data_IF_662147985647
#
_entry.id   IF_662147985647
#
_cell.length_a   1.000
_cell.length_b   1.000
_cell.length_c   1.000
_cell.angle_alpha   90.00
_cell.angle_beta   90.00
_cell.angle_gamma   90.00
#
_symmetry.space_group_name_H-M   'P 1'
#
loop_
_entity.id
_entity.type
_entity.pdbx_description
1 polymer ?
#
# COMPACT_ATOMS: atom_id res chain seq x y z
N UNK A 1 1.28 -5.55 12.25
CA UNK A 1 0.50 -6.50 11.53
C UNK A 1 1.55 -7.56 11.30
N UNK A 2 1.54 -8.69 11.65
CA UNK A 2 2.50 -9.75 10.90
C UNK A 2 1.65 -10.37 9.36
N UNK A 3 1.86 -9.93 8.45
CA UNK A 3 1.69 -10.64 7.54
C UNK A 3 3.28 -10.89 6.58
N UNK A 4 2.96 -12.36 5.86
CA UNK A 4 3.61 -13.19 5.01
C UNK A 4 3.21 -12.80 3.29
N UNK A 5 4.90 -13.05 3.08
CA UNK A 5 4.74 -12.90 1.39
C UNK A 5 3.79 -13.33 0.37
N UNK A 6 3.19 -14.35 0.89
CA UNK A 6 2.15 -14.30 -0.04
C UNK A 6 0.87 -14.00 0.17
N UNK A 7 0.58 -13.67 1.47
CA UNK A 7 -0.35 -12.58 1.81
C UNK A 7 -0.46 -11.13 1.02
N UNK A 8 0.74 -10.56 0.99
CA UNK A 8 1.06 -9.02 0.20
C UNK A 8 0.57 -9.50 -1.29
N UNK A 9 1.16 -10.75 -1.79
CA UNK A 9 0.92 -10.96 -3.60
C UNK A 9 -0.58 -11.33 -3.67
N UNK A 10 -1.84 -12.11 -2.65
CA UNK A 10 -2.53 -12.54 -2.83
C UNK A 10 -3.62 -11.36 -2.90
N UNK A 11 -3.28 -10.24 -1.97
CA UNK A 11 -3.80 -9.26 -1.74
C UNK A 11 -3.04 -7.83 -2.72
N UNK A 12 -2.70 -8.27 -3.86
CA UNK A 12 -1.98 -7.52 -5.31
C UNK A 12 -0.91 -6.38 -4.32
N UNK A 13 -0.99 -6.40 -3.07
CA UNK A 13 -0.60 -4.81 -2.33
C UNK A 13 1.19 -4.77 -3.50
N UNK A 14 1.62 -6.00 -4.11
CA UNK A 14 2.92 -6.21 -4.43
C UNK A 14 2.65 -6.89 -5.22
N UNK A 15 3.05 -6.40 -6.69
CA UNK A 15 2.94 -7.71 -8.08
C UNK A 15 3.57 -7.36 -8.90
N UNK A 16 4.10 -8.78 -9.40
CA UNK A 16 5.57 -8.93 -10.63
C UNK A 16 4.79 -7.69 -11.79
N UNK A 17 3.67 -7.82 -11.83
CA UNK A 17 3.08 -6.51 -13.05
C UNK A 17 3.04 -5.32 -12.20
N UNK A 18 3.36 -4.18 -12.28
CA UNK A 18 3.61 -3.18 -11.84
C UNK A 18 2.27 -2.88 -11.79
N UNK A 19 1.53 -2.34 -13.03
CA UNK A 19 -0.02 -1.92 -13.17
C UNK A 19 -0.61 -2.44 -12.49
N UNK A 20 -0.81 -3.73 -12.14
CA UNK A 20 -1.93 -4.40 -11.19
C UNK A 20 -1.76 -4.16 -9.80
N UNK A 21 -0.63 -3.55 -9.30
CA UNK A 21 -0.31 -3.28 -7.80
C UNK A 21 -1.41 -2.54 -7.21
N UNK A 22 -1.17 -2.46 -5.70
CA UNK A 22 -1.71 -1.36 -4.47
C UNK A 22 -0.89 -0.51 -4.52
N UNK A 23 0.52 -0.93 -4.36
CA UNK A 23 1.83 0.22 -4.63
C UNK A 23 1.55 1.36 -5.84
N UNK A 24 1.31 0.49 -7.17
CA UNK A 24 1.68 1.51 -8.63
C UNK A 24 0.11 2.06 -8.19
N UNK A 25 -1.19 1.82 -7.72
CA UNK A 25 -1.94 2.34 -7.82
C UNK A 25 -2.42 3.75 -6.68
N UNK A 26 -1.87 3.77 -5.75
CA UNK A 26 -1.76 4.84 -4.62
C UNK A 26 -0.23 5.53 -4.74
N UNK A 27 0.53 5.40 -5.54
CA UNK A 27 1.89 5.83 -5.80
C UNK A 27 1.61 7.28 -6.90
N UNK A 28 2.16 8.33 -6.20
CA UNK A 28 2.21 9.71 -6.29
C UNK A 28 3.33 10.39 -5.89
N UNK A 29 4.28 9.86 -5.29
CA UNK A 29 5.62 10.14 -5.19
C UNK A 29 6.18 10.99 -6.00
N UNK A 30 6.90 12.38 -5.96
CA UNK A 30 7.46 13.09 -6.97
C UNK A 30 8.89 12.97 -7.20
N UNK A 31 9.72 11.40 -6.37
CA UNK A 31 10.97 10.98 -6.30
C UNK A 31 11.18 9.65 -6.51
N UNK A 32 11.79 9.06 -7.23
CA UNK A 32 12.44 7.68 -6.84
C UNK A 32 12.60 7.46 -5.67
N UNK A 33 13.18 7.95 -4.34
CA UNK A 33 13.56 7.64 -3.23
C UNK A 33 12.62 7.44 -2.35
N UNK A 34 11.37 8.61 -2.64
CA UNK A 34 9.91 8.85 -1.94
C UNK A 34 9.08 7.41 -2.21
N UNK A 35 9.22 7.17 -3.24
CA UNK A 35 8.58 5.53 -4.00
C UNK A 35 9.27 4.53 -2.98
N UNK A 36 10.79 4.46 -2.99
CA UNK A 36 10.95 3.71 -2.26
C UNK A 36 10.40 3.47 0.00
N UNK A 37 10.39 4.63 -0.12
CA UNK A 37 9.95 5.03 1.27
C UNK A 37 9.02 4.73 1.50
N UNK A 38 7.77 4.97 0.45
CA UNK A 38 6.51 4.83 0.48
C UNK A 38 6.27 2.89 0.20
N UNK A 39 7.56 1.79 -0.43
CA UNK A 39 7.46 1.01 -0.61
C UNK A 39 7.65 0.09 0.81
N UNK A 40 8.63 1.34 1.59
CA UNK A 40 9.29 0.66 3.04
C UNK A 40 7.84 1.04 3.97
N UNK A 41 6.85 1.99 3.91
CA UNK A 41 5.89 1.86 4.66
C UNK A 41 4.79 0.76 4.40
N UNK A 42 4.75 0.67 3.33
CA UNK A 42 3.36 -0.50 3.23
C UNK A 42 3.82 -2.33 3.24
N UNK A 43 5.38 -1.90 3.39
CA UNK A 43 5.97 -3.66 3.98
C UNK A 43 5.58 -3.57 5.53
N UNK A 44 5.72 -2.37 6.18
CA UNK A 44 6.12 -2.09 7.66
C UNK A 44 4.93 -1.83 8.10
N UNK A 45 3.64 -2.19 8.25
CA UNK A 45 2.26 -2.15 8.74
C UNK A 45 2.46 -2.27 10.29
N UNK A 46 1.32 -1.05 11.06
CA UNK A 46 2.03 -1.27 11.91
C UNK A 46 0.95 -2.48 12.96
N UNK A 47 1.69 -2.47 14.56
CA UNK A 47 1.09 -3.31 15.48
C UNK A 47 0.65 -2.54 16.44
N UNK A 48 0.24 -1.19 16.35
CA UNK A 48 0.98 -0.27 17.73
C UNK A 48 -0.75 0.71 17.57
N UNK A 49 -1.75 1.60 17.79
CA UNK A 49 -2.56 1.90 17.38
C UNK A 49 -2.03 3.28 17.80
N UNK A 50 -1.04 3.68 18.40
CA UNK A 50 -0.93 4.91 18.57
C UNK A 50 -0.09 5.73 17.17
N UNK A 51 0.74 4.23 16.77
CA UNK A 51 1.95 4.36 15.19
C UNK A 51 1.05 4.65 14.50
N UNK A 52 -0.60 4.24 14.27
CA UNK A 52 -1.59 4.07 12.80
C UNK A 52 -1.99 5.74 13.50
N UNK A 53 -2.72 6.00 14.70
CA UNK A 53 -2.91 7.63 14.61
C UNK A 53 -2.33 8.93 14.20
N UNK A 54 -0.74 8.14 14.70
CA UNK A 54 0.46 9.39 14.03
C UNK A 54 0.45 9.06 12.28
N UNK A 55 0.13 7.97 12.03
CA UNK A 55 0.54 8.06 10.44
C UNK A 55 -1.43 8.32 10.09
N UNK A 56 -2.04 8.57 10.64
CA UNK A 56 -3.21 8.83 10.07
C UNK A 56 -3.50 10.74 9.96
N UNK A 57 -2.88 11.36 11.72
CA UNK A 57 -2.59 12.79 11.95
C UNK A 57 -1.83 13.56 10.82
N UNK A 58 -1.08 12.05 10.31
CA UNK A 58 0.02 12.96 9.25
C UNK A 58 -0.51 12.85 7.67
N UNK A 59 -0.94 12.05 7.57
CA UNK A 59 -1.98 12.09 6.40
C UNK A 59 -3.02 13.15 6.08
N UNK A 60 -3.60 13.28 6.98
CA UNK A 60 -4.54 14.58 7.14
C UNK A 60 -3.78 15.92 7.33
N UNK A 61 -2.99 15.95 7.81
CA UNK A 61 -2.57 17.40 8.12
C UNK A 61 -1.85 17.61 6.43
N UNK A 62 -0.76 16.64 6.07
CA UNK A 62 -0.21 17.04 4.65
C UNK A 62 -1.38 17.24 3.47
N UNK A 63 -2.42 16.67 3.64
CA UNK A 63 -3.24 16.49 2.67
C UNK A 63 -4.25 18.28 2.57
N UNK A 64 -4.35 18.76 4.02
CA UNK A 64 -4.48 19.98 4.04
C UNK A 64 -3.45 20.89 2.41
N UNK A 65 -2.42 21.07 2.47
CA UNK A 65 -1.65 21.33 1.89
C UNK A 65 -1.04 21.15 0.91
N UNK A 66 -1.72 20.14 0.55
CA UNK A 66 -1.49 19.30 -0.90
C UNK A 66 -1.47 20.08 -2.38
N UNK A 67 -2.29 21.40 -2.53
CA UNK A 67 -1.83 22.39 -3.00
C UNK A 67 -0.76 23.36 -3.13
N UNK A 68 -0.31 23.31 -2.22
CA UNK A 68 0.82 24.30 -1.70
C UNK A 68 2.35 23.87 -1.64
N UNK A 69 1.92 21.88 -2.00
CA UNK A 69 3.60 21.16 -2.00
C UNK A 69 4.29 21.81 -2.65
N UNK A 70 5.59 22.22 -2.77
CA UNK A 70 6.31 22.52 -3.41
C UNK A 70 7.03 22.23 -4.79
N UNK A 71 6.57 23.04 -6.38
CA UNK A 71 6.91 21.88 -7.85
C UNK A 71 8.03 21.85 -8.33
N UNK A 72 9.35 22.85 -7.11
CA UNK A 72 10.33 22.75 -7.59
C UNK A 72 11.30 21.56 -7.20
N UNK A 73 10.84 20.86 -6.35
CA UNK A 73 12.05 19.58 -5.92
C UNK A 73 10.92 18.66 -7.22
N UNK A 74 11.92 18.42 -7.71
CA UNK A 74 11.49 17.13 -8.60
C UNK A 74 12.39 16.07 -8.66
N UNK A 75 12.19 14.64 -9.23
CA UNK A 75 13.33 13.83 -9.59
C UNK A 75 14.18 14.05 -10.17
N UNK A 76 14.44 14.62 -10.62
CA UNK A 76 15.41 15.62 -11.82
C UNK A 76 16.36 16.10 -10.93
N UNK A 77 15.35 17.20 -10.25
CA UNK A 77 16.29 18.03 -8.89
C UNK A 77 16.94 16.94 -7.74
N UNK A 78 16.48 16.13 -7.45
CA UNK A 78 16.97 14.86 -6.29
C UNK A 78 18.23 13.90 -7.24
N UNK A 79 18.25 13.59 -8.07
CA UNK A 79 19.26 12.64 -8.94
C UNK A 79 20.40 14.20 -9.08
N UNK A 80 20.33 14.86 -9.58
CA UNK A 80 21.51 16.24 -9.85
C UNK A 80 22.02 15.92 -8.65
N UNK A 81 21.63 16.56 -6.84
CA UNK A 81 22.28 16.57 -5.97
C UNK A 81 22.76 14.79 -5.78
N UNK A 82 22.14 13.92 -5.68
CA UNK A 82 23.00 12.92 -5.59
C UNK A 82 24.40 12.45 -6.38
N UNK A 83 24.23 12.82 -7.93
CA UNK A 83 25.07 12.73 -8.53
C UNK A 83 26.89 13.48 -8.25
N UNK A 84 25.74 14.84 -7.61
CA UNK A 84 27.10 15.94 -7.24
C UNK A 84 28.17 15.16 -6.93
N UNK A 85 27.57 14.35 -5.37
CA UNK A 85 28.68 13.71 -4.63
C UNK A 85 29.38 12.77 -4.72
N UNK A 86 28.89 11.79 -6.24
CA UNK A 86 29.47 10.69 -6.72
C UNK A 86 30.76 11.42 -7.78
N UNK A 87 30.54 12.42 -8.50
CA UNK A 87 31.37 13.06 -9.50
C UNK A 87 33.40 13.91 -9.22
N UNK A 88 33.86 13.18 -9.70
CA UNK A 88 35.39 13.65 -8.95
C UNK A 88 35.63 14.59 -9.43
N UNK A 89 35.13 16.04 -9.08
CA UNK A 89 35.53 17.29 -9.40
C UNK A 89 36.80 17.51 -8.73
N UNK A 90 37.42 18.29 -9.97
CA UNK A 90 38.87 19.03 -9.56
C UNK A 90 38.53 20.05 -8.56
N UNK A 91 39.60 20.17 -7.78
CA UNK A 91 39.28 21.14 -6.36
C UNK A 91 38.47 21.95 -6.85
N UNK A 92 37.29 22.52 -6.35
CA UNK A 92 36.34 23.38 -6.48
C UNK A 92 36.84 24.75 -5.91
N UNK A 93 37.38 25.84 -6.37
CA UNK A 93 38.33 26.70 -5.52
C UNK A 93 37.21 27.24 -4.20
N UNK A 94 37.34 27.59 -3.01
CA UNK A 94 36.68 28.27 -2.28
C UNK A 94 37.42 29.78 -2.57
N UNK A 95 36.29 30.37 -3.61
CA UNK A 95 36.98 32.26 -3.96
C UNK A 95 35.88 32.91 -3.84
N UNK A 96 36.60 33.82 -2.95
CA UNK A 96 36.35 35.16 -2.26
C UNK A 96 36.40 36.04 -3.48
N UNK A 97 37.46 35.52 -4.40
CA UNK A 97 37.84 36.57 -5.53
C UNK A 97 37.47 36.20 -7.00
N UNK A 98 37.17 37.56 -7.89
CA UNK A 98 36.76 36.93 -9.11
C UNK A 98 37.80 36.53 -10.25
N UNK A 99 39.31 36.83 -9.31
CA UNK A 99 40.43 36.32 -10.25
C UNK A 99 40.14 34.60 -10.52
N UNK A 100 40.60 34.08 -9.39
CA UNK A 100 40.42 32.77 -9.48
C UNK A 100 39.01 32.05 -10.19
N UNK A 101 38.33 32.64 -10.07
CA UNK A 101 37.18 32.19 -10.41
C UNK A 101 36.88 32.55 -11.79
N UNK A 102 37.45 33.33 -12.46
CA UNK A 102 37.44 33.62 -13.54
C UNK A 102 38.22 32.54 -14.32
N UNK A 103 39.86 32.51 -13.94
CA UNK A 103 40.35 31.28 -14.16
C UNK A 103 39.98 29.45 -14.02
N UNK A 104 39.03 29.73 -12.90
CA UNK A 104 38.56 27.89 -13.04
C UNK A 104 37.45 27.80 -13.90
N UNK A 105 36.59 29.27 -14.03
CA UNK A 105 35.75 29.08 -15.40
C UNK A 105 36.00 28.84 -17.18
N UNK A 106 37.58 29.40 -17.53
CA UNK A 106 38.20 29.43 -18.06
C UNK A 106 38.69 27.75 -18.70
N UNK A 107 39.66 27.65 -17.78
CA UNK A 107 40.29 26.64 -17.93
C UNK A 107 40.02 25.17 -17.53
N UNK A 108 38.59 25.23 -16.59
CA UNK A 108 38.04 24.14 -15.79
C UNK A 108 36.81 24.05 -16.77
N UNK A 109 36.53 24.89 -17.56
CA UNK A 109 35.05 25.15 -17.98
C UNK A 109 33.79 23.80 -18.09
N UNK A 110 33.80 22.25 -17.98
CA UNK A 110 33.12 21.54 -17.79
C UNK A 110 32.44 21.24 -16.34
N UNK A 111 33.86 21.80 -16.21
CA UNK A 111 33.06 20.93 -14.25
C UNK A 111 32.94 22.40 -13.54
N UNK A 112 32.90 23.82 -14.15
CA UNK A 112 32.31 24.95 -13.82
C UNK A 112 30.50 24.90 -14.52
N UNK A 113 30.47 24.33 -15.23
CA UNK A 113 29.74 24.21 -16.12
C UNK A 113 28.27 22.86 -14.91
N UNK A 114 28.77 22.15 -14.77
CA UNK A 114 28.42 21.27 -13.90
C UNK A 114 28.30 21.44 -12.13
N UNK A 115 28.94 22.86 -12.06
CA UNK A 115 29.02 23.37 -10.56
C UNK A 115 27.56 24.23 -10.94
N UNK A 116 27.78 24.90 -11.94
CA UNK A 116 26.80 25.97 -12.04
C UNK A 116 25.15 25.52 -12.06
N UNK A 117 24.94 24.34 -13.20
CA UNK A 117 24.10 23.68 -13.14
C UNK A 117 23.32 22.83 -11.75
N UNK A 118 24.30 22.13 -10.86
CA UNK A 118 24.25 21.53 -9.68
C UNK A 118 23.66 22.49 -8.43
N UNK A 119 24.16 23.76 -8.49
CA UNK A 119 24.20 24.48 -7.68
C UNK A 119 22.65 25.42 -7.82
N UNK A 120 22.64 24.95 -8.94
CA UNK A 120 21.31 25.47 -9.17
C UNK A 120 20.07 24.74 -9.07
N UNK A 121 20.01 23.93 -8.78
CA UNK A 121 19.15 22.48 -8.52
C UNK A 121 19.05 22.45 -7.14
N UNK A 122 20.64 22.97 -6.22
CA UNK A 122 20.47 23.10 -4.77
C UNK A 122 19.93 23.95 -4.29
N UNK A 123 19.94 25.12 -5.06
CA UNK A 123 19.25 26.28 -4.21
C UNK A 123 17.55 26.27 -4.43
N UNK A 124 17.35 25.62 -5.60
CA UNK A 124 15.23 24.79 -5.80
C UNK A 124 14.82 24.06 -4.51
N UNK A 125 16.28 23.18 -4.47
CA UNK A 125 15.70 22.18 -3.52
C UNK A 125 15.61 22.62 -1.95
N UNK A 126 16.67 23.39 -1.97
CA UNK A 126 16.55 24.26 0.01
C UNK A 126 15.54 24.83 -0.38
N UNK A 127 15.00 25.95 -1.59
CA UNK A 127 13.89 26.65 -1.71
C UNK A 127 12.67 25.57 -1.34
N UNK A 128 12.04 24.88 -1.40
CA UNK A 128 11.69 24.00 -1.42
C UNK A 128 11.26 23.01 -0.14
N UNK A 129 12.55 23.04 0.23
CA UNK A 129 12.76 22.64 1.84
C UNK A 129 12.04 23.43 2.88
N UNK A 130 12.75 24.70 2.77
CA UNK A 130 12.39 26.22 3.48
C UNK A 130 10.41 26.10 3.02
N UNK A 131 10.45 26.04 2.04
CA UNK A 131 8.74 26.46 1.80
C UNK A 131 8.32 25.20 2.87
N UNK A 132 8.14 23.98 2.53
CA UNK A 132 7.51 22.68 3.56
C UNK A 132 7.79 23.18 5.18
N UNK A 133 9.22 23.78 5.81
CA UNK A 133 9.16 24.05 6.67
C UNK A 133 8.22 24.53 6.80
N UNK A 134 7.61 26.19 6.41
CA UNK A 134 6.31 26.92 6.31
C UNK A 134 5.41 26.44 6.54
N UNK A 135 4.84 25.23 5.48
CA UNK A 135 3.80 25.10 5.50
C UNK A 135 3.18 24.19 7.12
N UNK A 136 4.06 23.91 7.93
CA UNK A 136 4.42 22.92 9.09
C UNK A 136 4.18 23.94 10.03
N UNK A 137 4.39 25.03 9.66
CA UNK A 137 4.99 26.31 11.05
C UNK A 137 4.22 26.42 12.06
N UNK A 138 3.22 25.22 12.02
CA UNK A 138 1.87 25.44 12.78
C UNK A 138 1.78 25.08 14.14
N UNK A 139 1.34 25.27 15.77
CA UNK A 139 1.00 24.15 16.82
C UNK A 139 0.86 23.16 16.78
N UNK A 140 0.91 22.20 17.11
CA UNK A 140 0.03 20.91 16.70
C UNK A 140 0.29 19.68 15.87
N UNK A 141 1.28 19.62 15.27
CA UNK A 141 1.82 18.70 14.31
C UNK A 141 1.88 17.32 14.67
N UNK A 142 1.38 16.63 13.94
CA UNK A 142 1.72 14.99 14.41
C UNK A 142 3.26 14.32 14.72
N UNK A 143 3.50 13.36 15.61
CA UNK A 143 4.80 13.18 16.05
C UNK A 143 5.87 13.11 14.91
N UNK A 144 5.09 11.99 14.12
CA UNK A 144 6.15 12.01 12.78
C UNK A 144 6.59 13.43 12.15
N UNK A 145 5.78 14.14 11.49
CA UNK A 145 6.01 15.24 10.98
C UNK A 145 6.72 16.41 12.12
N UNK A 146 6.65 16.31 13.28
CA UNK A 146 6.86 17.26 13.88
C UNK A 146 8.65 16.90 14.25
N UNK A 147 8.95 15.58 14.46
CA UNK A 147 10.26 14.96 14.55
C UNK A 147 10.37 15.90 12.89
N UNK A 148 10.31 15.83 11.74
CA UNK A 148 11.05 15.56 10.22
C UNK A 148 11.31 17.28 9.98
N UNK A 149 9.89 18.02 10.81
CA UNK A 149 10.61 19.49 10.46
C UNK A 149 11.12 20.10 11.32
N UNK A 150 11.02 19.69 12.87
CA UNK A 150 12.51 20.27 13.95
C UNK A 150 13.81 20.08 12.79
N UNK A 151 13.84 18.81 12.11
CA UNK A 151 15.46 18.35 12.03
C UNK A 151 15.37 19.10 10.62
N UNK A 152 14.48 19.18 9.70
CA UNK A 152 14.61 20.34 8.60
C UNK A 152 14.88 21.48 8.91
N UNK A 153 14.48 22.26 10.11
CA UNK A 153 15.05 23.57 10.39
C UNK A 153 15.98 23.58 11.00
N UNK A 154 16.76 22.62 11.73
CA UNK A 154 17.96 22.65 12.31
C UNK A 154 18.80 22.62 11.02
N UNK A 155 18.88 21.90 10.10
CA UNK A 155 19.83 21.60 8.93
C UNK A 155 19.29 22.87 8.05
N UNK A 156 18.31 23.88 7.85
CA UNK A 156 18.57 24.77 6.93
C UNK A 156 18.63 26.07 7.75
N UNK A 157 19.59 26.03 9.36
CA UNK A 157 19.41 27.17 9.87
C UNK A 157 21.34 27.25 9.87
N UNK A 158 21.94 28.08 8.40
CA UNK A 158 23.15 27.92 8.62
C UNK A 158 22.95 28.84 7.19
N UNK A 159 23.97 30.15 7.26
CA UNK A 159 24.32 31.31 6.77
C UNK A 159 24.23 31.02 5.34
N UNK A 160 25.39 30.24 4.73
CA UNK A 160 25.49 30.12 3.00
C UNK A 160 23.63 29.39 2.90
N UNK A 161 22.88 28.78 3.48
CA UNK A 161 21.85 28.12 3.01
C UNK A 161 20.99 29.03 3.19
N UNK A 162 21.02 30.05 3.96
CA UNK A 162 20.11 31.27 3.93
C UNK A 162 19.93 32.14 2.97
N UNK A 163 21.53 32.54 2.58
CA UNK A 163 22.29 33.66 1.53
C UNK A 163 21.41 32.63 -0.10
N UNK A 164 21.78 30.71 0.14
CA UNK A 164 21.36 30.60 -1.56
C UNK A 164 19.98 30.44 -1.49
N UNK A 165 18.93 30.54 -0.35
CA UNK A 165 17.29 30.20 -0.15
C UNK A 165 16.91 32.23 -0.60
N UNK A 166 17.87 32.59 -0.47
CA UNK A 166 17.46 34.21 -1.05
C UNK A 166 17.66 34.53 -2.50
N UNK A 167 18.21 33.90 -3.08
CA UNK A 167 18.96 33.79 -4.58
C UNK A 167 17.64 33.73 -5.58
N UNK A 168 16.86 34.37 -5.99
CA UNK A 168 15.59 34.29 -7.16
C UNK A 168 16.23 33.36 -8.55
N UNK A 169 17.68 33.46 -9.24
CA UNK A 169 17.98 32.80 -9.88
C UNK A 169 19.24 32.01 -10.00
N UNK A 170 19.68 30.94 -10.54
CA UNK A 170 21.39 30.54 -10.71
C UNK A 170 22.18 31.21 -11.75
N UNK A 171 21.11 31.73 -12.74
CA UNK A 171 21.66 32.03 -13.79
C UNK A 171 22.17 33.59 -13.79
N UNK A 172 21.72 34.40 -12.76
CA UNK A 172 22.41 35.76 -12.62
C UNK A 172 23.70 35.58 -11.05
N UNK A 173 24.11 34.47 -10.91
CA UNK A 173 25.00 34.99 -9.80
C UNK A 173 26.52 34.40 -10.24
N UNK A 174 27.23 35.57 -9.71
CA UNK A 174 28.74 35.99 -10.11
C UNK A 174 29.55 34.75 -10.26
N UNK A 175 30.27 34.91 -10.85
CA UNK A 175 31.28 33.27 -10.81
C UNK A 175 31.91 33.11 -9.59
N UNK A 176 32.10 33.70 -8.97
CA UNK A 176 33.20 33.85 -7.56
C UNK A 176 32.13 33.26 -6.20
N UNK A 177 30.53 33.71 -6.47
CA UNK A 177 29.79 33.25 -5.43
C UNK A 177 29.00 32.20 -6.18
N UNK A 178 28.96 31.56 -7.41
CA UNK A 178 28.74 29.75 -7.70
C UNK A 178 29.72 29.26 -7.16
N UNK A 179 31.00 29.38 -7.43
CA UNK A 179 31.93 28.92 -7.00
C UNK A 179 31.89 28.32 -5.36
N UNK A 180 31.80 29.33 -4.26
CA UNK A 180 31.65 29.76 -3.05
C UNK A 180 30.67 28.54 -2.06
N UNK A 181 29.52 28.66 -3.24
CA UNK A 181 28.62 27.72 -2.85
C UNK A 181 28.87 26.39 -3.84
N UNK A 182 29.23 26.14 -4.60
CA UNK A 182 29.92 24.62 -4.67
C UNK A 182 30.48 24.66 -3.93
N UNK A 183 31.77 24.87 -3.62
CA UNK A 183 32.66 24.59 -2.69
C UNK A 183 31.48 23.99 -1.51
N UNK A 184 31.29 25.11 -0.88
CA UNK A 184 30.48 24.85 0.72
C UNK A 184 29.58 23.67 0.56
N UNK A 185 28.71 23.61 -0.55
CA UNK A 185 28.01 22.24 -0.86
C UNK A 185 28.63 20.70 -0.70
N UNK A 186 29.90 20.74 -1.41
CA UNK A 186 30.86 19.92 -1.57
C UNK A 186 31.62 19.78 -0.29
N UNK A 187 32.09 20.41 0.23
CA UNK A 187 33.23 20.25 1.62
C UNK A 187 32.35 20.24 2.66
N UNK A 188 31.73 21.07 2.97
CA UNK A 188 31.07 21.73 4.40
C UNK A 188 30.19 20.79 4.64
N UNK A 189 28.90 20.77 3.82
CA UNK A 189 27.18 20.53 3.59
C UNK A 189 26.93 19.52 3.01
N UNK A 190 27.85 18.06 2.87
CA UNK A 190 27.64 17.22 1.91
C UNK A 190 26.29 16.63 3.06
N UNK A 191 26.79 15.83 4.12
CA UNK A 191 26.05 14.89 5.38
C UNK A 191 24.60 15.83 5.75
N UNK A 192 24.66 16.99 5.71
CA UNK A 192 23.46 17.88 5.98
C UNK A 192 22.26 17.81 4.73
N UNK A 193 22.95 17.99 3.58
CA UNK A 193 22.39 17.73 2.55
C UNK A 193 21.81 16.46 2.45
N UNK A 194 22.59 15.42 2.32
CA UNK A 194 21.91 13.86 2.05
C UNK A 194 21.27 13.47 3.28
N UNK A 195 20.87 14.46 4.42
CA UNK A 195 19.80 13.88 5.27
C UNK A 195 18.70 14.87 4.71
N UNK A 196 18.83 16.10 4.79
CA UNK A 196 17.64 16.57 3.82
C UNK A 196 17.00 15.77 2.98
N UNK A 197 18.18 15.11 1.54
CA UNK A 197 17.07 14.36 0.88
C UNK A 197 16.42 12.73 1.33
N UNK A 198 16.89 12.69 2.12
CA UNK A 198 16.08 12.19 3.13
C UNK A 198 15.08 12.17 4.07
N UNK A 199 15.07 13.04 4.27
CA UNK A 199 13.67 13.51 4.56
C UNK A 199 13.24 13.79 4.20
N UNK A 200 13.09 14.37 2.83
CA UNK A 200 12.26 14.83 1.37
C UNK A 200 11.48 13.86 1.12
N UNK A 201 12.68 12.35 1.22
CA UNK A 201 12.52 11.21 0.42
C UNK A 201 10.71 10.66 1.66
N UNK A 202 10.84 10.74 2.83
CA UNK A 202 9.97 10.66 3.77
C UNK A 202 8.98 11.10 3.78
N UNK A 203 8.69 12.55 3.36
CA UNK A 203 8.02 13.36 3.35
C UNK A 203 7.06 13.51 1.99
N UNK A 204 7.63 12.91 1.00
CA UNK A 204 7.31 12.61 -0.35
C UNK A 204 6.35 10.97 -0.34
N UNK A 205 6.89 10.73 0.28
CA UNK A 205 5.85 9.65 0.40
C UNK A 205 4.89 9.26 1.52
N UNK A 206 4.95 10.07 2.24
CA UNK A 206 3.43 10.45 3.03
C UNK A 206 2.75 11.42 2.14
N UNK A 207 3.70 12.84 1.47
CA UNK A 207 2.36 13.32 0.52
C UNK A 207 1.79 11.98 -0.44
N UNK A 208 2.28 10.98 -1.01
CA UNK A 208 1.88 10.32 -2.14
C UNK A 208 0.71 9.59 -1.24
N UNK A 209 0.72 9.32 -0.17
CA UNK A 209 0.08 8.55 0.55
C UNK A 209 -1.37 9.54 0.89
N UNK A 210 -1.51 10.60 1.26
CA UNK A 210 -1.96 11.61 1.58
C UNK A 210 -3.20 11.96 0.31
N UNK A 211 -2.29 12.27 -0.70
CA UNK A 211 -2.76 12.16 -1.80
C UNK A 211 -3.89 11.23 -2.67
N UNK A 212 -3.36 10.26 -2.41
CA UNK A 212 -3.90 8.46 -2.79
C UNK A 212 -5.45 8.94 -1.87
N UNK A 213 -5.60 9.51 -1.08
CA UNK A 213 -6.62 9.09 0.21
C UNK A 213 -7.74 10.40 -0.35
N UNK A 214 -6.82 11.84 -1.28
CA UNK A 214 -7.57 12.47 -1.75
C UNK A 214 -8.17 12.28 -2.98
N UNK A 215 -7.23 11.57 -3.84
CA UNK A 215 -7.67 11.51 -5.23
C UNK A 215 -9.10 10.30 -5.20
N UNK A 216 -8.82 9.00 -4.09
CA UNK A 216 -9.82 7.96 -3.91
C UNK A 216 -11.25 8.06 -3.41
N UNK A 217 -11.05 9.28 -2.51
CA UNK A 217 -11.97 9.49 -1.69
C UNK A 217 -12.31 8.57 -0.62
N UNK A 218 -11.25 8.59 0.09
CA UNK A 218 -10.58 7.26 0.93
C UNK A 218 -10.77 7.90 2.63
N UNK A 219 -11.57 6.99 3.44
CA UNK A 219 -11.85 7.54 4.65
C UNK A 219 -10.97 7.01 5.79
N UNK A 220 -10.34 7.64 6.60
CA UNK A 220 -10.03 7.61 8.00
C UNK A 220 -10.65 6.64 8.70
N UNK A 221 -10.51 4.90 8.72
CA UNK A 221 -11.05 3.98 9.56
C UNK A 221 -11.24 4.42 11.23
N UNK A 222 -12.05 4.24 12.14
CA UNK A 222 -12.11 3.89 13.78
C UNK A 222 -10.75 2.82 14.36
N UNK A 223 -10.09 2.54 14.89
CA UNK A 223 -9.14 1.34 15.00
C UNK A 223 -9.68 1.73 16.81
N UNK A 224 -9.64 0.09 17.10
CA UNK A 224 -9.99 -0.12 18.91
C UNK A 224 -9.29 -0.91 19.32
N UNK A 225 -8.58 -0.35 20.35
CA UNK A 225 -8.20 -1.55 21.37
C UNK A 225 -8.78 -2.16 21.97
N UNK A 226 -9.34 -3.62 21.86
CA UNK A 226 -10.09 -4.40 22.19
C UNK A 226 -9.73 -5.60 22.49
N UNK A 227 -10.10 -6.54 23.16
CA UNK A 227 -9.74 -7.51 23.22
C UNK A 227 -10.22 -8.93 22.01
N UNK A 228 -11.78 -8.30 21.98
CA UNK A 228 -12.57 -8.90 20.91
C UNK A 228 -12.38 -8.16 19.34
N UNK A 229 -12.16 -8.99 18.67
CA UNK A 229 -12.30 -8.95 16.96
C UNK A 229 -13.28 -8.40 16.61
N UNK A 230 -13.01 -7.63 15.43
CA UNK A 230 -14.21 -6.66 14.47
C UNK A 230 -13.71 -6.13 13.73
N UNK A 231 -14.83 -6.37 12.69
CA UNK A 231 -14.69 -5.41 11.43
C UNK A 231 -15.58 -5.22 11.10
N UNK A 232 -16.19 -3.80 10.53
CA UNK A 232 -17.60 -3.32 10.30
C UNK A 232 -17.53 -2.41 9.58
N UNK A 233 -17.94 -2.78 8.56
CA UNK A 233 -17.59 -1.64 7.10
C UNK A 233 -18.84 -1.30 6.01
N UNK A 234 -19.06 -0.05 5.78
CA UNK A 234 -19.98 0.05 5.51
C UNK A 234 -19.36 1.27 3.79
N UNK A 235 -20.51 0.88 2.60
CA UNK A 235 -19.68 1.07 1.31
C UNK A 235 -18.47 0.39 0.73
N UNK A 236 -17.91 -1.04 1.54
CA UNK A 236 -16.29 -1.15 1.14
C UNK A 236 -16.16 -1.61 -0.72
N UNK A 237 -15.21 -0.92 -0.62
CA UNK A 237 -14.65 -1.09 -2.63
C UNK A 237 -13.80 -1.69 -2.67
N UNK A 238 -13.14 -2.44 -3.63
CA UNK A 238 -12.01 -2.88 -4.48
C UNK A 238 -10.79 -1.94 -5.09
N UNK A 239 -10.17 -0.71 -4.57
CA UNK A 239 -9.41 0.36 -5.18
C UNK A 239 -8.70 -0.06 -6.61
N UNK A 240 -8.48 -1.12 -6.89
CA UNK A 240 -8.12 -1.98 -8.24
C UNK A 240 -9.11 -2.06 -9.22
N UNK A 241 -10.32 -1.68 -9.04
CA UNK A 241 -11.50 -1.76 -9.71
C UNK A 241 -11.80 -0.29 -10.10
N UNK A 242 -12.12 -0.22 -11.63
CA UNK A 242 -12.64 0.88 -12.24
C UNK A 242 -13.91 1.19 -11.71
N UNK A 243 -14.81 0.57 -12.02
CA UNK A 243 -16.13 0.58 -11.50
C UNK A 243 -17.19 -0.32 -10.07
N UNK A 244 -16.26 -0.16 -9.03
CA UNK A 244 -16.69 -1.19 -7.89
C UNK A 244 -18.21 -1.16 -7.62
N UNK A 245 -18.63 -2.37 -7.19
CA UNK A 245 -19.78 -2.33 -6.46
C UNK A 245 -19.47 -2.55 -4.61
N UNK A 246 -19.86 -1.91 -4.23
CA UNK A 246 -19.50 -1.44 -2.57
C UNK A 246 -20.93 -2.59 -1.46
N UNK A 247 -20.44 -2.93 -0.39
CA UNK A 247 -20.61 -3.76 -0.09
C UNK A 247 -20.51 -3.14 1.58
N UNK A 248 -21.14 -4.01 2.20
CA UNK A 248 -21.74 -3.46 3.88
C UNK A 248 -21.24 -4.94 4.25
N UNK A 249 -20.35 -5.03 5.51
CA UNK A 249 -20.02 -6.29 5.93
C UNK A 249 -19.64 -5.91 7.44
N UNK A 250 -20.28 -7.05 8.18
CA UNK A 250 -19.90 -6.51 9.87
C UNK A 250 -19.69 -8.54 10.43
N UNK A 251 -18.11 -8.12 11.18
CA UNK A 251 -17.67 -9.59 11.69
C UNK A 251 -17.22 -9.14 12.98
N UNK A 252 -18.08 -10.02 14.09
CA UNK A 252 -17.63 -10.18 15.34
C UNK A 252 -17.69 -11.23 15.96
N UNK A 253 -17.35 -11.51 17.26
CA UNK A 253 -17.03 -13.00 18.28
C UNK A 253 -18.42 -13.78 18.00
N UNK A 254 -19.50 -13.01 17.57
CA UNK A 254 -20.82 -13.84 17.55
C UNK A 254 -21.04 -14.23 16.37
N UNK A 255 -20.10 -13.72 15.37
CA UNK A 255 -20.65 -14.28 13.55
C UNK A 255 -18.93 -14.15 13.01
N UNK A 256 -17.87 -14.77 13.50
CA UNK A 256 -16.57 -14.83 13.50
C UNK A 256 -16.02 -15.39 12.35
N UNK A 257 -17.19 -16.47 11.41
CA UNK A 257 -16.81 -16.93 10.24
C UNK A 257 -17.95 -16.72 9.30
N UNK A 258 -17.19 -15.94 8.20
CA UNK A 258 -18.21 -15.64 7.07
C UNK A 258 -17.88 -17.08 6.31
N UNK A 259 -18.91 -17.47 5.76
CA UNK A 259 -19.11 -18.50 4.86
C UNK A 259 -19.53 -18.19 3.63
N UNK A 260 -19.05 -18.07 2.29
CA UNK A 260 -19.15 -17.05 1.48
C UNK A 260 -19.61 -18.25 -0.23
N UNK A 261 -20.59 -18.32 -0.09
CA UNK A 261 -20.95 -19.48 -1.80
C UNK A 261 -21.44 -18.14 -2.82
N UNK A 262 -21.17 -19.04 -4.10
CA UNK A 262 -22.20 -17.90 -5.24
C UNK A 262 -21.26 -18.62 -7.00
N UNK A 263 -21.70 -18.26 -7.79
CA UNK A 263 -21.09 -18.85 -8.86
C UNK A 263 -19.42 -18.52 -8.77
N UNK A 264 -18.99 -19.16 -10.37
CA UNK A 264 -17.38 -18.65 -10.29
C UNK A 264 -17.43 -17.67 -11.25
N UNK A 265 -17.17 -15.72 -10.89
CA UNK A 265 -16.48 -14.76 -11.24
C UNK A 265 -18.03 -14.26 -10.91
N UNK A 266 -18.41 -14.38 -9.65
CA UNK A 266 -20.08 -13.45 -9.20
C UNK A 266 -18.80 -12.34 -7.88
N UNK A 267 -18.10 -12.06 -7.86
CA UNK A 267 -17.22 -11.44 -7.06
C UNK A 267 -16.59 -11.93 -5.65
N UNK A 268 -16.30 -13.16 -5.44
CA UNK A 268 -16.30 -13.94 -4.26
C UNK A 268 -14.73 -13.43 -3.56
N UNK A 269 -13.89 -13.65 -4.88
CA UNK A 269 -12.56 -13.17 -4.31
C UNK A 269 -12.42 -11.56 -4.45
N UNK A 270 -12.47 -10.70 -5.10
CA UNK A 270 -13.02 -9.38 -5.21
C UNK A 270 -13.27 -9.18 -4.07
N UNK A 271 -14.06 -10.01 -3.13
CA UNK A 271 -14.86 -9.35 -1.85
C UNK A 271 -13.86 -9.75 -0.76
N UNK A 272 -12.95 -11.12 -0.59
CA UNK A 272 -12.29 -11.16 0.22
C UNK A 272 -10.88 -10.30 0.17
N UNK A 273 -10.54 -10.21 -1.11
CA UNK A 273 -9.21 -9.05 -1.12
C UNK A 273 -10.08 -7.72 -1.05
N UNK A 274 -11.17 -7.12 -1.02
CA UNK A 274 -11.27 -5.86 -0.59
C UNK A 274 -11.40 -5.83 0.85
N UNK A 275 -11.89 -6.59 1.60
CA UNK A 275 -11.88 -6.74 3.19
C UNK A 275 -10.39 -6.72 3.58
N UNK A 276 -9.64 -7.65 2.99
CA UNK A 276 -7.51 -7.40 3.50
C UNK A 276 -7.45 -6.42 2.89
N UNK A 277 -7.81 -5.80 2.12
CA UNK A 277 -7.44 -4.70 1.60
C UNK A 277 -6.97 -3.51 2.69
N UNK A 278 -8.72 -3.31 2.91
CA UNK A 278 -8.93 -2.01 3.97
C UNK A 278 -8.41 -2.40 4.90
N UNK A 279 -8.49 -3.67 5.68
CA UNK A 279 -8.02 -3.94 6.85
C UNK A 279 -6.06 -3.77 7.25
N UNK A 280 -5.32 -4.07 5.54
CA UNK A 280 -3.85 -3.90 5.68
C UNK A 280 -4.04 -2.57 5.40
N UNK A 281 -4.77 -1.67 4.74
CA UNK A 281 -4.13 -0.20 4.59
C UNK A 281 -4.68 1.00 5.77
N UNK A 282 -5.63 0.16 6.93
CA UNK A 282 -5.88 0.41 7.91
C UNK A 282 -4.83 0.79 8.90
N UNK A 283 -4.25 -0.75 9.01
CA UNK A 283 -2.88 -1.11 10.05
C UNK A 283 -1.72 -0.21 9.30
N UNK A 284 -1.71 0.18 8.36
CA UNK A 284 -0.55 1.43 7.49
C UNK A 284 -0.74 2.57 8.21
N UNK A 285 -2.05 2.79 8.48
CA UNK A 285 -2.48 4.49 8.86
C UNK A 285 -3.14 5.31 7.86
N UNK A 286 -3.51 4.54 6.66
CA UNK A 286 -3.67 5.37 5.89
C UNK A 286 -5.42 5.18 5.85
N UNK A 287 -5.86 6.16 5.00
CA UNK A 287 -7.47 5.75 4.79
C UNK A 287 -8.03 4.61 3.79
N UNK A 288 -9.06 4.22 4.03
CA UNK A 288 -9.69 2.91 3.74
C UNK A 288 -10.77 3.06 2.34
N UNK A 289 -10.56 1.72 1.20
CA UNK A 289 -11.51 2.11 0.37
C UNK A 289 -13.34 1.88 0.75
N UNK A 290 -13.66 2.57 1.86
CA UNK A 290 -15.08 2.33 2.33
C UNK A 290 -15.52 3.73 2.73
N UNK A 291 -17.47 3.91 2.75
CA UNK A 291 -17.97 5.24 3.51
C UNK A 291 -17.34 5.49 4.98
N UNK A 292 -17.17 4.20 5.53
CA UNK A 292 -17.00 4.40 6.98
C UNK A 292 -16.73 2.96 7.39
N UNK A 293 -15.83 2.58 8.02
CA UNK A 293 -15.11 1.34 8.67
C UNK A 293 -14.43 1.52 10.00
N UNK A 294 -14.71 0.87 11.20
CA UNK A 294 -14.49 0.29 12.18
C UNK A 294 -13.45 -0.96 12.52
N UNK A 295 -12.68 -0.98 13.61
CA UNK A 295 -12.24 -2.39 13.29
C UNK A 295 -11.04 -2.29 14.59
N UNK A 296 -11.23 -3.53 15.28
CA UNK A 296 -9.97 -3.78 16.09
C UNK A 296 -8.40 -3.68 15.57
N UNK A 297 -7.68 -3.57 16.53
CA UNK A 297 -6.28 -3.69 16.39
C UNK A 297 -6.18 -5.58 15.70
N UNK A 298 -5.75 -5.64 14.72
CA UNK A 298 -5.38 -6.85 14.28
C UNK A 298 -3.42 -7.43 14.64
N UNK A 299 -3.67 -8.05 14.98
CA UNK A 299 -1.65 -8.95 15.53
C UNK A 299 -1.43 -9.75 14.01
N UNK A 300 -2.19 -10.10 13.11
CA UNK A 300 -1.79 -10.64 11.98
C UNK A 300 -2.43 -10.88 10.94
N UNK A 301 -2.40 -10.83 9.44
CA UNK A 301 -3.38 -10.81 8.17
C UNK A 301 -2.37 -12.12 7.51
N UNK A 302 -3.58 -12.80 7.02
CA UNK A 302 -3.31 -14.43 6.56
C UNK A 302 -4.01 -14.77 5.58
N UNK A 303 -3.54 -15.33 4.30
CA UNK A 303 -4.36 -15.53 3.03
C UNK A 303 -4.02 -16.92 2.74
N UNK A 304 -5.13 -17.37 1.95
CA UNK A 304 -5.16 -18.67 1.28
C UNK A 304 -5.77 -18.91 0.02
N UNK A 305 -5.34 -18.11 -0.46
CA UNK A 305 -6.22 -17.50 -2.13
C UNK A 305 -5.53 -18.13 -3.54
N UNK A 306 -4.08 -17.85 -3.47
CA UNK A 306 -3.42 -18.49 -5.09
C UNK A 306 -2.77 -19.64 -4.36
N UNK A 307 -2.66 -20.69 -4.68
CA UNK A 307 -2.12 -21.80 -4.73
C UNK A 307 -1.07 -22.16 -5.96
N UNK A 308 0.05 -21.93 -6.05
CA UNK A 308 1.07 -22.24 -7.19
C UNK A 308 1.70 -23.40 -6.99
N UNK A 309 1.78 -24.32 -8.24
CA UNK A 309 2.55 -25.30 -8.19
C UNK A 309 3.67 -25.33 -8.05
N UNK A 310 4.45 -26.15 -6.92
CA UNK A 310 5.78 -26.40 -6.89
C UNK A 310 6.36 -28.03 -7.97
N UNK A 311 6.34 -27.37 -9.05
CA UNK A 311 6.91 -28.32 -10.05
C UNK A 311 7.96 -28.85 -9.78
N UNK A 312 9.07 -28.13 -9.57
CA UNK A 312 10.56 -28.41 -8.64
C UNK A 312 10.52 -29.21 -7.87
N UNK A 313 9.62 -29.18 -6.82
CA UNK A 313 9.40 -30.76 -5.76
C UNK A 313 8.71 -31.45 -6.24
N UNK A 314 7.81 -31.80 -7.20
CA UNK A 314 6.79 -32.83 -7.81
C UNK A 314 5.93 -33.04 -7.03
N UNK A 315 5.44 -32.00 -6.23
CA UNK A 315 4.74 -32.25 -4.41
C UNK A 315 3.57 -32.05 -5.42
N UNK A 316 2.25 -32.31 -5.05
CA UNK A 316 0.97 -32.53 -5.49
C UNK A 316 0.68 -31.37 -5.22
N UNK A 317 -0.48 -31.08 -5.94
CA UNK A 317 -1.26 -29.58 -5.93
C UNK A 317 -2.17 -29.50 -4.20
N UNK A 318 -2.84 -30.81 -4.36
CA UNK A 318 -3.24 -30.96 -3.12
C UNK A 318 -2.72 -31.02 -1.45
N UNK A 319 -1.55 -31.49 -1.67
CA UNK A 319 -0.40 -31.46 -0.84
C UNK A 319 0.16 -30.09 -0.19
N UNK A 320 0.20 -29.17 -1.24
CA UNK A 320 0.53 -27.79 -0.95
C UNK A 320 -0.83 -27.08 -0.63
N UNK A 321 -2.03 -27.28 -0.98
CA UNK A 321 -3.33 -26.73 -0.10
C UNK A 321 -2.93 -27.32 1.70
N UNK A 322 -2.54 -28.60 1.67
CA UNK A 322 -2.92 -29.50 2.98
C UNK A 322 -1.76 -28.24 3.58
N UNK A 323 -0.50 -28.14 2.71
CA UNK A 323 0.82 -27.40 4.04
C UNK A 323 0.34 -26.18 4.28
N UNK A 324 -0.12 -25.65 3.52
CA UNK A 324 -0.46 -23.85 3.64
C UNK A 324 -1.53 -23.33 4.59
N UNK A 325 -2.24 -24.68 4.49
CA UNK A 325 -3.57 -24.51 5.71
C UNK A 325 -2.65 -24.79 7.20
N UNK A 326 -2.00 -25.83 7.27
CA UNK A 326 -1.12 -26.54 8.66
C UNK A 326 -0.52 -25.29 8.83
N UNK A 327 -0.23 -24.47 8.06
CA UNK A 327 1.12 -23.28 9.01
C UNK A 327 -0.22 -22.31 9.14
N UNK A 328 -0.92 -22.25 8.49
CA UNK A 328 -2.43 -21.23 8.82
C UNK A 328 -2.45 -21.23 9.95
N UNK A 329 -2.90 -22.29 10.35
CA UNK A 329 -3.53 -23.12 11.61
C UNK A 329 -2.50 -22.90 12.49
N UNK A 330 -1.20 -23.13 12.35
CA UNK A 330 -0.17 -23.55 13.12
C UNK A 330 0.29 -21.87 14.09
N UNK A 331 0.54 -20.79 13.30
CA UNK A 331 0.12 -19.54 13.18
C UNK A 331 -0.67 -19.18 14.51
N UNK A 332 -2.23 -19.21 13.70
CA UNK A 332 -3.64 -18.49 14.52
C UNK A 332 -3.90 -19.01 16.07
N UNK A 333 -3.48 -20.28 16.27
CA UNK A 333 -3.63 -20.73 17.66
C UNK A 333 -2.89 -20.36 18.78
N UNK A 334 -2.12 -19.62 18.38
CA UNK A 334 -1.39 -18.62 19.41
C UNK A 334 -2.05 -17.18 20.55
N UNK A 335 -3.77 -17.72 20.01
CA UNK A 335 -4.19 -16.42 21.01
C UNK A 335 -4.48 -15.25 20.71
N UNK A 336 -3.41 -14.46 19.26
CA UNK A 336 -3.19 -13.68 19.10
C UNK A 336 -4.86 -13.19 17.72
N UNK A 337 -5.09 -12.05 17.80
CA UNK A 337 -6.19 -11.41 16.77
C UNK A 337 -5.79 -11.31 15.51
N UNK A 338 -6.53 -12.48 14.32
CA UNK A 338 -5.95 -12.84 13.20
C UNK A 338 -7.41 -12.71 12.26
N UNK A 339 -6.68 -11.71 11.06
CA UNK A 339 -7.70 -11.58 9.87
C UNK A 339 -7.37 -12.70 9.06
N UNK A 340 -8.12 -14.07 8.74
CA UNK A 340 -7.39 -15.63 7.84
C UNK A 340 -8.75 -14.98 6.77
N UNK A 341 -8.30 -15.41 5.44
CA UNK A 341 -8.97 -14.97 4.09
C UNK A 341 -8.44 -16.41 3.25
N UNK A 342 -9.87 -16.80 3.28
CA UNK A 342 -9.51 -18.39 2.52
C UNK A 342 -10.31 -18.05 0.68
N UNK A 343 -10.02 -18.52 -0.14
CA UNK A 343 -10.34 -18.43 -1.82
C UNK A 343 -10.42 -20.20 -1.69
N UNK A 344 -11.58 -20.58 -1.56
CA UNK A 344 -11.73 -22.60 -2.17
C UNK A 344 -10.80 -23.00 -1.13
N UNK A 345 -11.23 -24.45 -0.34
CA UNK A 345 -10.42 -25.07 0.13
C UNK A 345 -9.91 -26.39 -0.91
N UNK A 346 -8.97 -26.85 -1.16
CA UNK A 346 -8.63 -28.32 -1.61
C UNK A 346 -9.49 -28.35 -2.98
N UNK A 347 -9.12 -27.41 -3.83
CA UNK A 347 -9.40 -27.80 -5.16
C UNK A 347 -8.52 -28.64 -6.11
N UNK A 348 -7.15 -28.96 -5.36
CA UNK A 348 -6.75 -30.22 -6.19
C UNK A 348 -7.08 -31.47 -6.01
N UNK A 349 -8.15 -32.49 -4.95
CA UNK A 349 -8.93 -33.53 -4.75
C UNK A 349 -10.40 -33.47 -5.21
N UNK A 350 -10.57 -34.86 -5.49
CA UNK A 350 -11.74 -35.08 -5.55
C UNK A 350 -12.96 -34.68 -4.65
N UNK A 351 -14.17 -34.11 -5.17
CA UNK A 351 -15.22 -33.39 -4.31
C UNK A 351 -15.71 -34.23 -3.11
N UNK A 352 -15.34 -35.19 -2.83
CA UNK A 352 -15.97 -36.03 -1.82
C UNK A 352 -15.02 -35.53 -0.69
N UNK A 353 -13.54 -35.93 -1.20
CA UNK A 353 -12.25 -35.60 -0.12
C UNK A 353 -12.45 -34.40 -0.17
N UNK A 354 -12.30 -33.18 -0.99
CA UNK A 354 -12.54 -31.45 -0.69
C UNK A 354 -14.00 -31.31 0.18
N UNK A 355 -15.02 -31.76 0.30
CA UNK A 355 -16.07 -31.41 1.13
C UNK A 355 -15.54 -32.14 2.54
N UNK A 356 -15.09 -33.05 2.93
CA UNK A 356 -14.92 -33.77 3.92
C UNK A 356 -13.69 -33.10 4.90
N UNK A 357 -12.37 -32.98 4.24
CA UNK A 357 -11.15 -31.76 4.52
C UNK A 357 -11.64 -30.36 4.61
N UNK A 358 -12.57 -30.03 3.82
CA UNK A 358 -12.76 -28.87 4.17
C UNK A 358 -14.04 -28.06 5.23
N UNK A 359 -15.42 -29.53 5.48
CA UNK A 359 -15.79 -29.30 6.65
C UNK A 359 -15.05 -29.04 7.83
N UNK A 360 -14.05 -30.77 7.80
CA UNK A 360 -12.53 -30.77 9.15
C UNK A 360 -11.85 -29.31 9.47
N UNK A 361 -11.51 -28.67 8.64
CA UNK A 361 -10.67 -27.11 8.73
C UNK A 361 -11.36 -26.20 9.31
N UNK A 362 -13.01 -26.00 8.79
CA UNK A 362 -13.96 -25.19 9.16
C UNK A 362 -14.47 -25.52 10.77
N UNK A 363 -14.80 -26.55 11.40
CA UNK A 363 -14.81 -27.51 12.03
C UNK A 363 -14.04 -26.52 13.44
N UNK A 364 -12.49 -26.94 12.96
CA UNK A 364 -11.41 -26.21 13.75
C UNK A 364 -11.17 -24.80 13.70
N UNK A 365 -11.31 -24.43 12.81
CA UNK A 365 -11.30 -22.82 12.46
C UNK A 365 -12.36 -22.11 13.57
N UNK A 366 -14.23 -22.53 13.80
CA UNK A 366 -14.88 -21.85 14.34
C UNK A 366 -14.41 -21.75 15.59
N UNK A 367 -13.82 -22.75 16.33
CA UNK A 367 -12.97 -22.87 17.50
C UNK A 367 -12.24 -21.36 18.09
N UNK A 368 -11.66 -20.87 17.14
CA UNK A 368 -11.13 -19.80 17.71
C UNK A 368 -11.72 -18.90 17.67
N UNK A 369 -12.17 -17.98 18.57
CA UNK A 369 -13.25 -16.89 19.14
C UNK A 369 -12.47 -15.53 18.60
N UNK A 370 -11.27 -16.04 18.93
CA UNK A 370 -10.39 -13.92 18.88
C UNK A 370 -10.27 -13.82 17.17
N UNK A 371 -10.89 -14.78 16.47
CA UNK A 371 -10.02 -14.38 14.63
C UNK A 371 -10.88 -14.39 13.87
N UNK A 372 -10.97 -13.96 13.39
CA UNK A 372 -12.03 -13.37 11.82
C UNK A 372 -11.62 -14.34 11.25
N UNK A 373 -12.80 -14.85 10.15
CA UNK A 373 -12.62 -15.83 9.23
C UNK A 373 -13.58 -15.29 7.78
N UNK A 374 -12.63 -15.31 6.84
CA UNK A 374 -13.58 -15.27 5.25
C UNK A 374 -13.13 -16.36 4.31
N UNK A 375 -14.38 -17.64 4.54
CA UNK A 375 -14.01 -18.50 3.35
C UNK A 375 -15.20 -18.36 2.20
N UNK A 376 -14.73 -18.49 0.93
CA UNK A 376 -15.43 -18.62 -0.11
C UNK A 376 -14.96 -20.24 -0.49
N UNK A 377 -16.56 -20.56 -1.04
CA UNK A 377 -16.13 -21.81 -1.55
C UNK A 377 -17.26 -22.03 -2.60
N UNK A 378 -17.29 -22.87 -3.46
CA UNK A 378 -18.40 -23.70 -4.00
C UNK A 378 -19.33 -25.20 -4.06
N UNK A 379 -18.69 -25.44 -3.20
CA UNK A 379 -19.07 -26.64 -2.45
C UNK A 379 -19.97 -26.27 -1.48
N UNK A 380 -21.23 -25.88 -1.75
CA UNK A 380 -22.39 -25.08 -1.01
C UNK A 380 -23.20 -26.26 0.08
N UNK A 381 -23.08 -27.52 -0.73
CA UNK A 381 -23.46 -28.92 -0.27
C UNK A 381 -22.57 -28.88 1.43
N UNK A 382 -22.06 -28.10 2.29
CA UNK A 382 -21.47 -28.37 3.41
C UNK A 382 -21.64 -26.92 4.22
N UNK A 383 -22.64 -26.60 3.33
CA UNK A 383 -23.36 -25.02 4.59
C UNK A 383 -24.06 -26.21 5.18
N UNK A 384 -24.58 -26.78 4.89
CA UNK A 384 -26.00 -27.44 5.36
C UNK A 384 -26.10 -27.66 6.90
N UNK A 385 -24.24 -29.06 6.87
CA UNK A 385 -24.38 -29.39 8.14
C UNK A 385 -23.11 -28.42 8.93
N UNK A 386 -23.04 -27.29 8.36
CA UNK A 386 -22.37 -26.10 9.37
C UNK A 386 -23.54 -25.20 9.63
N UNK A 387 -24.98 -24.95 9.53
CA UNK A 387 -25.97 -24.01 9.85
C UNK A 387 -26.02 -24.57 11.19
N UNK A 388 -25.86 -25.29 12.22
CA UNK A 388 -25.45 -25.86 13.39
C UNK A 388 -24.95 -24.81 14.21
N UNK A 389 -23.87 -24.41 13.58
CA UNK A 389 -22.63 -23.46 14.62
C UNK A 389 -23.57 -22.09 14.67
N UNK A 390 -23.79 -20.97 15.64
CA UNK A 390 -24.55 -20.04 15.07
C UNK A 390 -23.07 -18.54 15.07
N UNK A 391 -22.38 -19.16 15.22
CA UNK A 391 -20.79 -18.11 14.89
C UNK A 391 -20.44 -18.02 13.28
N UNK A 392 -21.00 -18.94 12.23
CA UNK A 392 -21.01 -18.40 10.88
C UNK A 392 -22.06 -17.78 10.55
N UNK A 393 -21.48 -16.64 9.67
CA UNK A 393 -22.62 -15.76 8.87
C UNK A 393 -22.47 -17.09 7.72
N UNK A 394 -23.72 -16.81 6.83
CA UNK A 394 -23.70 -17.71 5.50
C UNK A 394 -24.68 -16.79 4.38
N UNK A 395 -23.27 -15.78 3.42
CA UNK A 395 -23.57 -15.01 2.48
C UNK A 395 -23.53 -15.74 1.32
N UNK A 396 -23.70 -15.59 0.35
CA UNK A 396 -23.47 -15.51 -1.36
C UNK A 396 -23.71 -14.39 -2.12
N UNK A 397 -23.41 -14.09 -3.33
CA UNK A 397 -23.26 -13.14 -4.20
C UNK A 397 -24.63 -13.91 -5.51
N UNK A 398 -25.64 -12.47 -5.37
CA UNK A 398 -26.93 -13.58 -6.04
C UNK A 398 -26.28 -13.12 -7.59
N UNK A 399 -26.77 -14.04 -8.52
CA UNK A 399 -26.10 -13.92 -9.56
C UNK A 399 -27.92 -14.32 -10.66
N UNK A 400 -28.44 -13.75 -11.67
CA UNK A 400 -29.86 -14.38 -11.93
C UNK A 400 -29.39 -14.24 -13.59
N UNK A 401 -30.11 -15.86 -13.74
CA UNK A 401 -29.70 -16.08 -15.37
C UNK A 401 -31.46 -15.55 -15.87
N UNK A 402 -31.10 -14.61 -17.47
CA UNK A 402 -32.04 -15.00 -17.75
C UNK A 402 -31.93 -16.05 -19.35
N UNK A 403 -32.94 -16.35 -19.95
CA UNK A 403 -32.79 -17.73 -20.71
C UNK A 403 -31.86 -17.28 -21.62
N UNK A 404 -30.67 -16.04 -22.04
CA UNK A 404 -29.92 -15.81 -23.02
C UNK A 404 -28.63 -15.31 -22.12
N UNK A 405 -28.75 -15.19 -21.17
CA UNK A 405 -27.62 -14.24 -20.47
C UNK A 405 -27.79 -14.36 -19.00
N UNK A 406 -26.05 -14.55 -18.47
CA UNK A 406 -25.58 -14.35 -16.98
C UNK A 406 -25.79 -12.96 -16.85
N UNK A 407 -26.37 -12.72 -15.74
CA UNK A 407 -26.28 -11.01 -15.52
C UNK A 407 -25.61 -11.12 -13.49
N UNK A 408 -24.49 -10.91 -13.41
CA UNK A 408 -23.68 -10.95 -11.71
C UNK A 408 -23.98 -9.20 -11.49
N UNK A 409 -24.91 -9.31 -10.39
CA UNK A 409 -25.15 -8.00 -9.50
C UNK A 409 -23.95 -8.17 -8.84
N UNK A 410 -23.45 -8.30 -8.34
CA UNK A 410 -21.94 -8.38 -7.65
C UNK A 410 -22.88 -8.24 -6.51
N UNK A 411 -24.04 -8.38 -5.62
CA UNK A 411 -24.67 -8.44 -4.56
C UNK A 411 -24.68 -9.08 -3.25
N UNK A 412 -24.25 -8.67 -2.04
CA UNK A 412 -23.87 -9.74 -1.32
C UNK A 412 -25.24 -10.20 -0.40
N UNK A 413 -25.59 -11.83 -0.34
CA UNK A 413 -27.00 -11.63 -0.11
C UNK A 413 -26.66 -12.85 1.51
N UNK A 414 -27.72 -12.46 2.39
CA UNK A 414 -27.86 -13.46 3.31
C UNK A 414 -28.22 -14.82 2.66
N UNK A 415 -27.56 -15.97 3.36
CA UNK A 415 -27.88 -17.43 2.82
C UNK A 415 -26.69 -18.17 1.77
N UNK A 416 -27.47 -19.50 1.42
CA UNK A 416 -26.10 -20.24 0.57
C UNK A 416 -26.88 -20.09 -0.97
N UNK A 417 -26.47 -19.72 -1.99
CA UNK A 417 -26.55 -20.14 -2.91
C UNK A 417 -26.24 -21.34 -3.32
N UNK A 418 -26.68 -22.17 -4.33
CA UNK A 418 -27.27 -23.80 -4.94
C UNK A 418 -27.13 -22.99 -6.63
N UNK A 419 -26.46 -22.19 -6.76
CA UNK A 419 -26.60 -22.00 -8.44
C UNK A 419 -25.58 -22.66 -8.95
N UNK A 420 -25.87 -23.09 -10.25
CA UNK A 420 -24.87 -24.20 -10.77
C UNK A 420 -25.05 -23.71 -12.40
N UNK A 421 -23.56 -22.62 -12.86
CA UNK A 421 -23.71 -22.16 -14.07
C UNK A 421 -22.58 -22.21 -15.17
N UNK A 422 -21.75 -23.42 -14.63
CA UNK A 422 -20.60 -23.70 -15.79
C UNK A 422 -21.22 -24.43 -17.06
N UNK A 423 -22.27 -25.03 -17.04
CA UNK A 423 -22.34 -25.44 -18.47
C UNK A 423 -23.23 -24.35 -19.43
N UNK A 424 -23.85 -23.19 -18.35
CA UNK A 424 -24.13 -21.91 -19.38
C UNK A 424 -23.41 -21.03 -19.88
N UNK A 425 -22.00 -20.74 -18.67
CA UNK A 425 -21.06 -20.19 -19.39
C UNK A 425 -20.16 -20.96 -20.64
N UNK A 426 -20.47 -22.32 -20.88
CA UNK A 426 -19.71 -23.11 -21.92
C UNK A 426 -20.35 -22.82 -23.11
N UNK A 427 -21.93 -22.84 -23.19
CA UNK A 427 -22.70 -22.80 -24.10
C UNK A 427 -22.35 -21.33 -24.40
N UNK A 428 -22.66 -20.08 -23.80
CA UNK A 428 -22.07 -18.59 -24.20
C UNK A 428 -20.93 -18.53 -24.71
N UNK A 429 -19.73 -19.12 -24.49
CA UNK A 429 -18.44 -19.06 -25.33
C UNK A 429 -19.01 -20.09 -26.40
N UNK A 430 -19.38 -20.33 -26.56
CA UNK A 430 -19.68 -20.88 -28.18
C UNK A 430 -19.42 -22.50 -28.27
N UNK A 431 -18.82 -23.19 -27.07
CA UNK A 431 -18.07 -24.16 -27.13
C UNK A 431 -19.11 -25.04 -27.69
N UNK A 432 -20.28 -25.25 -27.25
CA UNK A 432 -21.29 -26.05 -27.35
C UNK A 432 -21.46 -26.13 -28.77
N UNK A 433 -21.45 -25.11 -29.54
CA UNK A 433 -21.72 -24.92 -31.06
C UNK A 433 -20.63 -25.00 -31.67
N UNK A 434 -19.51 -25.06 -31.46
CA UNK A 434 -18.09 -25.36 -31.87
C UNK A 434 -18.08 -27.33 -31.95
N UNK A 435 -18.54 -27.96 -31.12
CA UNK A 435 -18.26 -28.88 -30.44
C UNK A 435 -18.93 -29.76 -31.27
N UNK A 436 -20.31 -29.32 -31.90
CA UNK A 436 -21.74 -29.98 -32.32
C UNK A 436 -21.05 -29.89 -33.95
N UNK A 437 -20.60 -28.80 -34.34
CA UNK A 437 -19.86 -28.53 -35.89
C UNK A 437 -18.80 -29.36 -36.23
N UNK A 438 -18.24 -30.30 -35.62
CA UNK A 438 -17.44 -31.54 -35.46
C UNK A 438 -17.52 -32.76 -36.06
#
# INVERSE_FOLDING_TARGET
>A
MEIDKVTYYDLSIFNTEEEYSLLHRINFCNTFGGKQKLEYLLTHPHHNLKKIEDTQQTLQQIGEVILQWPKEITNGTILVLEKFYGYPFDNIPDSYSPVPAFFYRLFEAPDYRLVRYTVGHFIDFLRGMSQLQKLFDQDNLSPILQSLIVEVRKLLNHSMVHDMIKQHSSATLAPSKMLRFGNFLRIEYKRQAEQLIDIYHKLDAYYSMAKAVQHFDLHFPEIKESDEPLIKAKGLYHLLLQTPVAYDITLNPQTNFLFLTGANMAGKSTFIKSVGCAVYLAHVGMGVPAASMELSLFDGLLSNIQVQDNIVKGESYFYNEVQRIKNTVLKITDGRKWLVLIDELFKGTNIQDAMHCSTAVIKGLLKIKNSLFILSTHLYEIGDELKQYPNISFRYFETTATEEQLQFSYQLKEGISNDRFGYLILKREKVVEMLEKL
#
